data_IF_630006436860
#
_entry.id   IF_630006436860
#
_cell.length_a   1.000
_cell.length_b   1.000
_cell.length_c   1.000
_cell.angle_alpha   90.00
_cell.angle_beta   90.00
_cell.angle_gamma   90.00
#
_symmetry.space_group_name_H-M   'P 1'
#
loop_
_entity.id
_entity.type
_entity.pdbx_description
1 polymer ?
#
# COMPACT_ATOMS: atom_id res chain seq x y z
N UNK A 1 12.50 9.18 5.21
CA UNK A 1 11.40 9.16 5.99
C UNK A 1 10.48 7.73 6.35
N UNK A 2 10.72 8.22 7.26
CA UNK A 2 10.21 6.01 8.03
C UNK A 2 8.58 6.30 8.24
N UNK A 3 7.74 4.97 8.27
CA UNK A 3 6.49 5.31 8.96
C UNK A 3 6.32 4.98 10.02
N UNK A 4 7.38 4.83 11.04
CA UNK A 4 7.25 5.33 12.45
C UNK A 4 7.12 6.84 12.89
N UNK A 5 7.46 7.81 11.73
CA UNK A 5 7.64 8.95 11.78
C UNK A 5 5.62 9.21 11.45
N UNK A 6 5.16 8.86 11.35
CA UNK A 6 3.60 9.08 11.10
C UNK A 6 2.81 8.93 11.94
N UNK A 7 2.40 9.91 12.64
CA UNK A 7 1.77 9.38 14.06
C UNK A 7 0.33 9.09 13.61
N UNK A 8 -0.20 9.28 12.66
CA UNK A 8 -1.52 9.26 12.60
C UNK A 8 -1.69 7.95 11.81
N UNK A 9 -0.79 6.98 11.43
CA UNK A 9 -0.95 5.92 10.83
C UNK A 9 -0.15 4.82 11.92
N UNK A 10 -0.51 4.00 12.42
CA UNK A 10 -0.45 3.29 13.57
C UNK A 10 -0.45 1.86 13.71
N UNK A 11 -2.06 1.93 12.89
CA UNK A 11 -2.70 0.15 12.33
C UNK A 11 -2.41 -0.10 11.15
N UNK A 12 -1.23 -0.70 11.10
CA UNK A 12 -0.40 -1.81 9.70
C UNK A 12 -1.01 -2.92 9.59
N UNK A 13 -1.86 -3.07 8.44
CA UNK A 13 -2.42 -4.52 8.27
C UNK A 13 -1.58 -4.70 7.02
N UNK A 14 -1.78 -6.06 6.78
CA UNK A 14 -1.22 -6.65 5.61
C UNK A 14 -1.92 -6.08 4.13
N UNK A 15 -1.28 -5.79 3.17
CA UNK A 15 -1.97 -5.61 1.55
C UNK A 15 -2.43 -7.26 1.13
N UNK A 16 -3.36 -7.53 1.69
CA UNK A 16 -4.04 -8.52 0.92
C UNK A 16 -5.61 -8.36 1.56
N UNK A 17 -6.36 -9.47 0.82
CA UNK A 17 -7.91 -9.57 0.49
C UNK A 17 -8.07 -9.66 2.32
N UNK A 18 -7.95 -10.27 3.15
CA UNK A 18 -7.93 -10.01 4.75
C UNK A 18 -7.71 -8.69 5.17
N UNK A 19 -6.56 -8.52 5.16
CA UNK A 19 -6.06 -7.32 6.18
C UNK A 19 -7.14 -5.71 5.43
N UNK A 20 -6.95 -5.52 4.51
CA UNK A 20 -8.00 -4.56 4.20
C UNK A 20 -9.57 -4.54 4.02
N UNK A 21 -9.89 -5.61 4.86
CA UNK A 21 -11.69 -6.18 4.79
C UNK A 21 -12.18 -4.94 6.44
N UNK A 22 -10.83 -4.63 6.89
CA UNK A 22 -11.65 -3.64 7.72
C UNK A 22 -11.06 -1.48 7.65
N UNK A 23 -10.95 -1.81 6.29
CA UNK A 23 -10.40 -0.46 5.54
C UNK A 23 -11.93 0.24 5.81
N UNK A 24 -12.01 1.35 6.06
CA UNK A 24 -13.40 2.25 6.32
C UNK A 24 -14.01 2.31 4.63
N UNK A 25 -15.49 2.15 4.54
CA UNK A 25 -15.88 2.31 3.48
C UNK A 25 -15.83 3.68 3.22
N UNK A 26 -15.27 4.73 3.33
CA UNK A 26 -15.60 6.17 3.58
C UNK A 26 -13.89 6.68 2.31
N UNK A 27 -13.99 7.88 2.02
CA UNK A 27 -12.96 8.69 1.43
C UNK A 27 -11.49 8.89 2.76
N UNK A 28 -10.31 9.02 2.48
CA UNK A 28 -9.33 9.30 3.33
C UNK A 28 -7.94 9.18 2.33
N UNK A 29 -6.89 8.92 3.63
CA UNK A 29 -5.60 8.96 3.13
C UNK A 29 -5.00 7.41 3.50
N UNK A 30 -3.95 6.97 2.55
CA UNK A 30 -3.95 5.79 3.08
C UNK A 30 -2.19 5.71 3.02
N UNK A 31 -1.36 5.09 3.72
CA UNK A 31 -0.03 4.67 3.57
C UNK A 31 0.27 3.20 3.10
N UNK A 32 1.03 2.75 1.96
CA UNK A 32 1.81 1.48 1.68
C UNK A 32 2.82 1.57 2.42
N UNK A 33 3.56 0.53 2.93
CA UNK A 33 4.93 0.21 3.34
C UNK A 33 5.83 -1.19 3.14
N UNK A 34 6.88 -1.19 3.24
CA UNK A 34 7.26 -2.83 3.29
C UNK A 34 7.09 -3.46 4.74
N UNK A 35 6.77 -4.55 4.47
CA UNK A 35 6.53 -5.29 5.43
C UNK A 35 7.74 -5.85 6.23
N UNK A 36 7.95 -5.73 7.40
CA UNK A 36 8.89 -5.89 8.22
C UNK A 36 9.92 -4.98 8.32
N UNK A 37 9.89 -3.62 8.44
CA UNK A 37 10.41 -2.31 8.20
C UNK A 37 11.46 -2.76 7.06
N UNK A 38 11.62 -3.50 5.76
CA UNK A 38 12.38 -3.48 5.22
C UNK A 38 12.71 -2.12 4.51
N UNK A 39 13.75 -1.56 4.27
CA UNK A 39 14.13 -0.64 3.57
C UNK A 39 14.81 -0.02 2.23
N UNK A 40 14.22 0.83 1.10
CA UNK A 40 14.93 0.49 -0.06
C UNK A 40 15.47 2.05 0.21
N UNK A 41 16.22 1.98 -0.93
CA UNK A 41 17.07 3.36 -1.12
C UNK A 41 15.82 3.75 -2.32
N UNK A 42 15.70 5.34 -1.74
CA UNK A 42 15.15 6.49 -2.47
C UNK A 42 15.91 7.30 -2.53
N UNK A 43 16.63 8.06 -4.21
CA UNK A 43 17.60 9.21 -4.21
C UNK A 43 18.73 8.95 -3.29
N UNK A 44 18.73 9.81 -2.03
CA UNK A 44 19.23 9.91 -0.78
C UNK A 44 19.41 9.34 0.23
N UNK A 45 18.03 9.01 0.74
CA UNK A 45 17.91 8.15 1.83
C UNK A 45 17.00 6.82 1.76
N UNK A 46 16.81 6.02 3.03
CA UNK A 46 16.14 5.01 3.26
C UNK A 46 14.93 5.21 3.80
N UNK A 47 13.74 4.84 3.47
CA UNK A 47 12.85 4.64 3.21
C UNK A 47 12.13 3.68 3.77
N UNK A 48 11.12 3.09 4.42
CA UNK A 48 10.29 1.88 4.38
C UNK A 48 8.81 2.22 3.35
N UNK A 49 8.12 3.22 3.39
CA UNK A 49 7.40 4.14 2.61
C UNK A 49 7.31 3.70 1.24
N UNK A 50 6.62 2.86 1.04
CA UNK A 50 6.67 2.77 -0.65
C UNK A 50 5.26 3.74 -1.09
N UNK A 51 4.61 4.32 -0.73
CA UNK A 51 3.51 4.94 -1.09
C UNK A 51 2.77 5.73 -0.62
N UNK A 52 1.90 7.21 -0.63
CA UNK A 52 1.30 7.72 0.09
C UNK A 52 0.24 8.60 -0.89
N UNK A 53 -1.25 7.93 -0.63
CA UNK A 53 -1.88 8.25 -1.39
C UNK A 53 -3.45 8.32 -0.79
N UNK A 54 -4.29 9.55 -1.54
CA UNK A 54 -5.74 9.92 -1.09
C UNK A 54 -6.77 8.97 -1.96
N UNK A 55 -7.70 9.10 -1.63
CA UNK A 55 -9.10 8.62 -2.65
C UNK A 55 -10.41 9.60 -1.98
N UNK A 56 -11.04 10.27 -3.32
CA UNK A 56 -12.57 10.67 -2.94
C UNK A 56 -13.06 9.90 -2.75
N UNK A 57 -13.11 8.08 -3.46
CA UNK A 57 -14.12 7.36 -4.09
C UNK A 57 -13.70 6.72 -1.73
N UNK A 58 -14.49 5.31 -1.63
CA UNK A 58 -13.68 4.31 -1.32
C UNK A 58 -12.32 3.98 -0.90
N UNK A 59 -11.95 3.87 0.33
CA UNK A 59 -10.87 3.28 0.45
C UNK A 59 -10.77 1.86 0.06
N UNK A 60 -11.63 0.92 1.17
CA UNK A 60 -11.39 -0.13 0.51
C UNK A 60 -11.87 -0.67 -1.03
N UNK A 61 -12.22 0.15 -1.61
CA UNK A 61 -12.25 0.02 -3.32
C UNK A 61 -11.12 0.78 -3.76
N UNK A 62 -10.41 1.39 -3.61
CA UNK A 62 -9.42 1.97 -4.04
C UNK A 62 -8.01 1.03 -3.37
N UNK A 63 -8.24 0.43 -2.43
CA UNK A 63 -6.94 -0.48 -2.13
C UNK A 63 -7.45 -2.04 -2.26
N UNK A 64 -8.56 -2.52 -3.13
CA UNK A 64 -9.16 -3.23 -3.94
C UNK A 64 -8.40 -3.56 -5.17
N UNK A 65 -7.93 -2.36 -5.58
CA UNK A 65 -7.35 -1.76 -7.13
C UNK A 65 -5.77 -2.06 -7.20
N UNK A 66 -5.53 -1.75 -6.05
CA UNK A 66 -4.11 -2.44 -5.99
C UNK A 66 -4.08 -3.85 -5.84
N UNK A 67 -4.91 -4.58 -5.29
CA UNK A 67 -5.09 -6.27 -5.59
C UNK A 67 -5.17 -6.67 -6.68
N UNK A 68 -6.27 -6.14 -7.25
CA UNK A 68 -6.87 -6.68 -8.83
C UNK A 68 -6.57 -5.57 -9.64
N UNK A 69 -5.05 -5.23 -9.94
CA UNK A 69 -4.95 -4.15 -11.11
C UNK A 69 -5.83 -4.50 -11.91
N UNK A 70 -6.44 -3.55 -13.07
CA UNK A 70 -6.98 -3.59 -14.13
C UNK A 70 -5.88 -3.38 -14.83
N UNK A 71 -6.49 -3.55 -16.30
CA UNK A 71 -6.03 -3.73 -17.61
C UNK A 71 -4.92 -2.17 -17.74
N UNK A 72 -5.49 -1.45 -17.53
CA UNK A 72 -4.73 0.16 -17.28
C UNK A 72 -3.92 0.69 -16.63
N UNK A 73 -3.38 -0.73 -15.26
CA UNK A 73 -2.58 -0.20 -14.39
C UNK A 73 -1.23 -1.02 -15.17
N UNK A 74 -0.22 -0.24 -15.64
CA UNK A 74 1.51 -0.54 -16.43
C UNK A 74 1.63 -1.48 -15.15
N UNK A 75 1.55 -2.87 -14.94
CA UNK A 75 2.54 -3.47 -14.96
C UNK A 75 3.36 -4.04 -16.37
N UNK A 76 4.54 -3.59 -16.07
CA UNK A 76 5.31 -4.01 -17.47
C UNK A 76 4.99 -4.73 -18.11
N UNK A 77 4.45 -4.89 -19.47
CA UNK A 77 4.27 -5.57 -20.58
C UNK A 77 4.93 -7.12 -20.52
N UNK A 78 4.22 -8.13 -20.24
CA UNK A 78 5.12 -9.34 -20.42
C UNK A 78 5.27 -9.59 -18.88
N UNK A 79 5.19 -9.18 -17.99
CA UNK A 79 5.28 -9.62 -16.42
C UNK A 79 3.71 -10.03 -15.65
N UNK A 80 3.13 -10.81 -15.94
CA UNK A 80 2.50 -11.25 -14.66
C UNK A 80 3.07 -10.52 -13.54
N UNK A 81 1.81 -10.08 -12.93
CA UNK A 81 2.14 -9.42 -11.55
C UNK A 81 2.32 -10.57 -10.58
N UNK A 82 3.92 -10.00 -10.38
CA UNK A 82 4.38 -11.31 -9.29
C UNK A 82 3.77 -11.22 -8.12
N UNK A 83 3.04 -12.53 -8.36
CA UNK A 83 2.01 -13.30 -6.94
C UNK A 83 2.72 -13.30 -6.01
N UNK A 84 4.01 -13.55 -5.82
CA UNK A 84 4.80 -13.41 -4.68
C UNK A 84 3.92 -12.54 -3.59
N UNK A 85 3.82 -12.70 -2.45
CA UNK A 85 2.83 -11.75 -1.80
C UNK A 85 4.05 -10.69 -1.73
N UNK A 86 3.26 -9.86 -1.96
CA UNK A 86 3.78 -8.69 -1.84
C UNK A 86 3.56 -8.06 -0.40
N UNK A 87 5.37 -8.39 0.09
CA UNK A 87 5.49 -8.22 1.79
C UNK A 87 5.25 -6.59 2.19
N UNK A 88 4.11 -5.95 2.15
CA UNK A 88 3.62 -4.79 1.96
C UNK A 88 2.69 -4.39 3.22
N UNK A 89 2.24 -3.49 4.32
CA UNK A 89 1.70 -3.34 4.52
C UNK A 89 0.64 -2.17 4.34
N UNK A 90 -0.14 -1.91 5.08
CA UNK A 90 -0.94 -0.38 4.80
C UNK A 90 -1.99 0.03 6.11
N UNK A 91 -1.94 1.48 6.12
CA UNK A 91 -2.69 1.85 7.46
C UNK A 91 -3.67 3.13 6.74
N UNK A 92 -5.04 3.33 7.31
CA UNK A 92 -6.04 4.10 6.24
C UNK A 92 -6.53 5.13 7.62
#
# INVERSE_FOLDING_TARGET
MDSDQLTEFSDWYPLTNEGIKNAPDKKGTYVIRKEGGERFGRFKENSDIVYIGCTTNSLIERLRGYLNPGQTQWALPGKTWDKRELNMKVDF
#
